data_IF_943969185173
#
_entry.id   IF_943969185173
#
_cell.length_a   1.000
_cell.length_b   1.000
_cell.length_c   1.000
_cell.angle_alpha   90.00
_cell.angle_beta   90.00
_cell.angle_gamma   90.00
#
_symmetry.space_group_name_H-M   'P 1'
#
loop_
_entity.id
_entity.type
_entity.pdbx_description
1 polymer ?
#
# COMPACT_ATOMS: atom_id res chain seq x y z
N UNK A 1 9.50 -4.97 16.75
CA UNK A 1 8.67 -4.14 16.73
C UNK A 1 7.77 -4.99 16.04
N UNK A 2 6.13 -4.50 16.22
CA UNK A 2 5.29 -5.04 15.63
C UNK A 2 4.74 -4.42 14.54
N UNK A 3 4.21 -4.65 13.25
CA UNK A 3 4.35 -3.95 12.18
C UNK A 3 3.12 -4.78 11.57
N UNK A 4 2.38 -3.94 10.71
CA UNK A 4 0.78 -4.73 9.83
C UNK A 4 0.88 -4.01 8.63
N UNK A 5 0.24 -4.50 7.69
CA UNK A 5 0.01 -4.16 6.47
C UNK A 5 -1.75 -4.62 6.02
N UNK A 6 -2.09 -3.08 5.82
CA UNK A 6 -3.14 -3.17 5.49
C UNK A 6 -3.57 -2.89 4.20
N UNK A 7 -5.11 -3.47 3.72
CA UNK A 7 -4.64 -3.76 2.14
C UNK A 7 -6.00 -3.22 1.62
N UNK A 8 -6.08 -3.21 0.46
CA UNK A 8 -7.14 -2.98 -0.27
C UNK A 8 -6.19 -3.32 -1.66
N UNK A 9 -7.08 -4.30 -2.11
CA UNK A 9 -6.80 -5.23 -3.35
C UNK A 9 -8.11 -5.58 -3.91
N UNK A 10 -8.95 -4.93 -5.24
CA UNK A 10 -9.72 -5.74 -5.58
C UNK A 10 -9.57 -5.70 -7.03
N UNK A 11 -8.92 -5.03 -7.72
CA UNK A 11 -8.85 -5.21 -9.14
C UNK A 11 -7.62 -5.79 -9.43
N UNK A 12 -7.85 -7.22 -10.15
CA UNK A 12 -6.75 -8.04 -10.08
C UNK A 12 -5.75 -8.65 -9.27
N UNK A 13 -6.05 -8.49 -8.25
CA UNK A 13 -4.90 -8.70 -6.35
C UNK A 13 -4.02 -8.32 -6.81
N UNK A 14 -3.51 -7.41 -7.90
CA UNK A 14 -1.97 -6.91 -8.19
C UNK A 14 -1.23 -6.24 -6.54
N UNK A 15 -2.40 -5.59 -5.64
CA UNK A 15 -1.74 -4.81 -4.43
C UNK A 15 -1.09 -6.01 -3.81
N UNK A 16 -2.51 -7.30 -3.73
CA UNK A 16 -2.21 -8.24 -2.61
C UNK A 16 -1.03 -9.17 -2.91
N UNK A 17 -0.37 -9.51 -4.09
CA UNK A 17 0.98 -9.77 -4.42
C UNK A 17 2.14 -9.41 -4.01
N UNK A 18 2.22 -8.14 -4.29
CA UNK A 18 3.14 -7.07 -3.12
C UNK A 18 2.91 -7.63 -1.54
N UNK A 19 1.92 -7.25 -1.01
CA UNK A 19 1.77 -7.42 0.39
C UNK A 19 1.47 -8.96 0.92
N UNK A 20 1.21 -10.04 -0.24
CA UNK A 20 1.94 -11.62 0.16
C UNK A 20 3.32 -11.52 0.29
N UNK A 21 4.03 -10.94 -0.42
CA UNK A 21 5.33 -11.53 -0.76
C UNK A 21 6.44 -10.75 0.13
N UNK A 22 6.12 -9.50 0.93
CA UNK A 22 6.57 -8.73 1.73
C UNK A 22 6.10 -9.35 3.37
N UNK A 23 4.63 -9.79 3.46
CA UNK A 23 4.39 -10.13 4.55
C UNK A 23 5.35 -11.82 4.65
N UNK A 24 4.98 -12.58 3.45
CA UNK A 24 5.69 -13.65 3.60
C UNK A 24 6.96 -13.95 4.33
N UNK A 25 7.95 -13.09 3.58
CA UNK A 25 9.33 -12.90 3.94
C UNK A 25 9.52 -12.16 5.15
N UNK A 26 8.94 -11.52 6.04
CA UNK A 26 9.33 -11.07 7.17
C UNK A 26 8.52 -11.50 8.34
N UNK A 27 7.70 -12.20 7.95
CA UNK A 27 6.35 -12.32 8.87
C UNK A 27 5.35 -11.44 9.30
N UNK A 28 5.39 -10.07 8.93
CA UNK A 28 4.19 -9.47 9.24
C UNK A 28 2.79 -9.82 9.49
N UNK A 29 2.04 -9.15 9.96
CA UNK A 29 0.44 -9.67 10.18
C UNK A 29 -0.30 -8.33 9.02
N UNK A 30 -1.12 -9.28 8.30
CA UNK A 30 -2.10 -8.03 7.37
C UNK A 30 -3.38 -8.64 7.27
N UNK A 31 -3.82 -7.34 7.05
CA UNK A 31 -5.35 -7.55 7.05
C UNK A 31 -6.11 -6.41 5.82
N UNK A 32 -7.31 -6.89 5.50
CA UNK A 32 -7.97 -6.27 4.83
C UNK A 32 -8.72 -4.90 5.21
N UNK A 33 -8.30 -3.74 4.19
CA UNK A 33 -9.28 -2.51 5.26
C UNK A 33 -10.87 -2.65 6.18
N UNK A 34 -11.46 -3.52 5.23
CA UNK A 34 -12.86 -3.58 5.74
C UNK A 34 -12.52 -4.58 7.10
N UNK A 35 -11.79 -5.36 7.43
CA UNK A 35 -11.47 -6.09 8.36
C UNK A 35 -11.35 -5.15 9.72
N UNK A 36 -10.56 -4.24 9.73
CA UNK A 36 -10.13 -3.08 10.94
C UNK A 36 -10.75 -2.05 11.30
N UNK A 37 -11.94 -1.55 10.17
CA UNK A 37 -12.82 -0.58 10.27
C UNK A 37 -12.92 -0.72 12.00
N UNK A 38 -12.85 -0.01 13.03
CA UNK A 38 -13.20 0.24 14.31
C UNK A 38 -12.18 -0.67 14.96
N UNK A 39 -11.00 -0.85 14.39
CA UNK A 39 -10.02 -1.84 15.14
C UNK A 39 -8.79 -0.82 15.76
N UNK A 40 -8.55 -1.15 16.99
CA UNK A 40 -7.46 0.05 17.96
C UNK A 40 -6.07 -0.92 17.49
N UNK A 41 -5.19 -0.02 16.76
CA UNK A 41 -4.27 -0.20 16.33
C UNK A 41 -2.73 0.22 16.97
N UNK A 42 -3.25 0.78 17.57
CA UNK A 42 -2.19 1.56 18.69
C UNK A 42 -0.87 0.53 18.81
N UNK A 43 -1.12 -0.78 18.88
CA UNK A 43 0.19 -1.25 19.70
C UNK A 43 0.92 -1.54 18.54
N UNK A 44 0.48 -0.92 17.14
CA UNK A 44 1.38 -1.26 16.09
C UNK A 44 2.78 -0.52 16.07
N UNK A 45 3.68 -0.65 16.01
CA UNK A 45 4.75 0.21 15.83
C UNK A 45 5.23 1.06 13.95
N UNK A 46 4.63 -0.34 13.14
CA UNK A 46 5.04 0.52 11.95
C UNK A 46 3.57 -0.09 11.25
N UNK A 47 2.86 1.06 10.38
CA UNK A 47 1.95 0.22 9.95
C UNK A 47 1.64 0.76 8.08
N UNK A 48 1.61 0.17 7.45
CA UNK A 48 1.51 -0.32 6.12
C UNK A 48 0.20 -0.32 5.32
N UNK A 49 -0.03 0.88 4.66
CA UNK A 49 -1.49 1.17 3.67
C UNK A 49 -0.66 0.74 2.00
N UNK A 50 -1.59 -0.86 2.14
CA UNK A 50 -2.06 -0.81 0.56
C UNK A 50 -2.80 -0.86 -0.19
N UNK A 51 -2.65 -0.35 -1.56
CA UNK A 51 -4.09 -0.21 -2.32
C UNK A 51 -3.34 -0.11 -3.74
N UNK A 52 -4.52 -0.70 -4.67
CA UNK A 52 -4.52 -0.02 -6.24
C UNK A 52 -5.32 1.35 -6.23
N UNK A 53 -4.97 1.80 -7.28
CA UNK A 53 -5.24 3.48 -7.86
C UNK A 53 -6.44 3.32 -8.88
N UNK A 54 -7.38 4.11 -8.24
CA UNK A 54 -8.32 4.86 -9.04
C UNK A 54 -8.39 6.19 -9.28
N UNK A 55 -8.71 6.98 -10.23
CA UNK A 55 -8.93 8.35 -10.40
C UNK A 55 -7.80 9.35 -9.40
N UNK A 56 -6.15 8.64 -10.20
CA UNK A 56 -5.27 9.20 -9.89
C UNK A 56 -4.92 9.35 -8.00
N UNK A 57 -5.07 8.10 -7.64
CA UNK A 57 -5.07 8.29 -6.02
C UNK A 57 -4.78 6.63 -5.32
N UNK A 58 -5.42 6.57 -4.21
CA UNK A 58 -5.30 5.49 -3.65
C UNK A 58 -7.24 5.22 -3.32
N UNK A 59 -7.52 3.43 -3.77
CA UNK A 59 -8.90 3.64 -3.78
C UNK A 59 -9.72 4.30 -2.32
N UNK A 60 -10.72 4.72 -2.56
CA UNK A 60 -11.06 5.62 -1.62
C UNK A 60 -11.41 4.66 -0.18
N UNK A 61 -11.77 3.52 -0.01
CA UNK A 61 -11.72 2.76 1.22
C UNK A 61 -10.14 3.03 1.83
N UNK A 62 -9.16 2.79 0.74
CA UNK A 62 -7.79 3.04 1.40
C UNK A 62 -7.41 4.50 2.15
N UNK A 63 -7.91 5.60 1.38
CA UNK A 63 -7.94 6.74 1.59
C UNK A 63 -8.62 7.27 2.76
N UNK A 64 -9.89 6.76 3.05
CA UNK A 64 -10.86 6.43 4.09
C UNK A 64 -9.91 5.98 5.40
N UNK A 65 -9.35 4.76 4.97
CA UNK A 65 -8.82 4.69 6.54
C UNK A 65 -7.59 5.30 6.80
N UNK A 66 -7.21 5.68 6.35
CA UNK A 66 -5.62 6.66 6.33
C UNK A 66 -6.44 8.18 7.47
N UNK A 67 -7.57 8.65 6.46
CA UNK A 67 -7.82 10.06 6.95
C UNK A 67 -8.54 9.37 8.96
N UNK A 68 -9.75 8.22 8.67
CA UNK A 68 -10.46 7.81 9.77
C UNK A 68 -9.93 7.00 10.61
N UNK A 69 -9.07 6.07 10.33
CA UNK A 69 -8.55 5.06 11.37
C UNK A 69 -7.13 4.66 11.57
N UNK A 70 -6.66 5.52 11.25
CA UNK A 70 -5.02 5.05 11.12
C UNK A 70 -4.85 6.32 12.89
N UNK A 71 -3.83 5.71 13.13
CA UNK A 71 -3.76 6.40 15.08
C UNK A 71 -2.68 6.82 14.68
N UNK A 72 -2.75 8.10 15.46
CA UNK A 72 -1.72 9.41 15.05
C UNK A 72 -0.67 8.97 15.73
N UNK A 73 0.45 9.77 15.03
CA UNK A 73 1.67 9.82 15.61
C UNK A 73 2.21 8.66 15.26
N UNK A 74 2.20 7.56 14.11
CA UNK A 74 2.75 6.31 13.96
C UNK A 74 3.97 6.19 12.74
N UNK A 75 5.13 5.58 12.75
CA UNK A 75 5.39 5.39 11.50
C UNK A 75 4.98 4.73 10.32
N UNK A 76 4.73 4.90 9.39
CA UNK A 76 3.76 4.42 8.24
C UNK A 76 4.66 4.62 6.53
N UNK A 77 4.03 3.42 5.95
CA UNK A 77 4.57 3.52 4.51
C UNK A 77 3.45 2.95 3.88
N UNK A 78 4.04 3.11 2.60
CA UNK A 78 2.75 3.45 1.32
C UNK A 78 3.34 2.09 0.26
N UNK A 79 2.41 1.37 -0.42
CA UNK A 79 2.59 0.23 -1.34
C UNK A 79 1.15 0.49 -2.21
N UNK A 80 1.60 0.83 -3.93
CA UNK A 80 0.30 0.46 -4.27
C UNK A 80 0.97 -0.05 -5.53
N UNK A 81 -0.37 -0.67 -6.24
CA UNK A 81 0.04 -0.89 -8.12
C UNK A 81 -0.84 -0.03 -8.80
N UNK A 82 -0.69 -0.23 -9.97
CA UNK A 82 -1.18 1.09 -10.92
C UNK A 82 -0.57 0.72 -12.47
N UNK A 83 -2.22 1.09 -13.20
CA UNK A 83 -1.73 0.75 -14.44
C UNK A 83 -0.79 1.78 -15.28
N UNK A 84 -0.56 3.40 -14.72
CA UNK A 84 0.71 3.96 -15.39
C UNK A 84 0.77 4.37 -14.37
N UNK A 85 2.34 4.51 -13.93
CA UNK A 85 2.88 5.24 -13.02
C UNK A 85 3.25 6.65 -13.03
N UNK A 86 2.62 7.59 -12.01
CA UNK A 86 2.81 9.14 -12.63
C UNK A 86 3.94 9.85 -11.00
N UNK A 87 4.08 8.51 -10.20
CA UNK A 87 5.01 8.88 -9.00
C UNK A 87 4.06 9.54 -8.09
N UNK A 88 2.87 9.70 -8.18
CA UNK A 88 2.11 10.88 -7.68
C UNK A 88 0.95 10.28 -6.67
N UNK A 89 0.68 9.03 -7.01
CA UNK A 89 -0.33 8.65 -6.49
C UNK A 89 -0.59 8.48 -4.94
N UNK A 90 0.33 8.33 -3.79
CA UNK A 90 0.42 8.07 -2.82
C UNK A 90 -0.03 9.54 -1.89
N UNK A 91 -0.23 10.83 -2.69
CA UNK A 91 0.32 12.03 -2.31
C UNK A 91 -0.53 12.44 -1.40
N UNK A 92 -2.00 11.84 -1.73
CA UNK A 92 -2.96 12.46 -1.05
C UNK A 92 -2.90 11.67 0.52
N UNK A 93 -2.62 10.08 0.44
CA UNK A 93 -2.78 9.44 1.68
C UNK A 93 -1.61 9.89 2.68
N UNK A 94 -0.67 10.41 1.99
CA UNK A 94 0.83 10.57 2.66
C UNK A 94 0.44 12.19 3.65
N UNK A 95 -0.29 13.14 2.19
CA UNK A 95 -0.92 14.71 3.72
C UNK A 95 -1.75 13.86 4.12
N UNK A 96 -2.69 13.40 4.15
CA UNK A 96 -3.61 12.82 5.36
C UNK A 96 -2.56 12.07 6.57
N UNK A 97 -1.95 11.72 6.40
CA UNK A 97 -0.99 10.86 7.45
C UNK A 97 -0.18 11.84 8.12
N UNK A 98 0.45 12.54 7.64
CA UNK A 98 0.98 13.63 8.06
C UNK A 98 0.54 14.56 8.66
N UNK A 99 -0.55 15.16 8.34
CA UNK A 99 -1.80 15.93 9.17
C UNK A 99 -2.31 14.83 10.88
N UNK A 100 -2.08 13.78 10.46
CA UNK A 100 -2.04 13.06 11.97
C UNK A 100 -1.00 12.64 12.80
N UNK A 101 0.03 13.86 12.33
CA UNK A 101 1.54 13.75 12.73
C UNK A 101 2.36 12.04 12.74
N UNK A 102 2.09 11.53 11.39
CA UNK A 102 2.68 10.46 11.17
C UNK A 102 3.98 10.47 10.43
N UNK A 103 4.63 9.66 10.91
CA UNK A 103 6.21 9.94 10.00
C UNK A 103 6.14 8.78 8.85
N UNK A 104 5.83 9.17 7.70
CA UNK A 104 5.74 8.68 6.17
C UNK A 104 7.04 8.29 6.01
N UNK A 105 7.63 6.94 6.31
CA UNK A 105 9.05 6.59 6.10
C UNK A 105 9.72 5.86 4.92
N UNK A 106 8.50 6.01 3.63
CA UNK A 106 8.26 5.75 2.57
C UNK A 106 7.47 5.25 2.00
N UNK A 107 7.44 5.09 0.40
CA UNK A 107 6.10 4.89 -0.95
C UNK A 107 6.99 4.13 -1.77
N UNK A 108 6.14 2.59 -2.13
CA UNK A 108 7.18 2.00 -3.37
C UNK A 108 5.52 1.54 -3.79
N UNK A 109 5.71 1.66 -5.36
CA UNK A 109 4.66 1.78 -6.33
C UNK A 109 5.41 1.06 -7.75
N UNK A 110 4.61 0.07 -8.41
CA UNK A 110 4.23 -0.33 -9.48
C UNK A 110 3.88 -0.71 -10.13
N UNK A 111 3.62 -1.10 -11.69
CA UNK A 111 2.28 -1.30 -12.35
C UNK A 111 1.95 -2.97 -12.18
N UNK A 112 0.48 -2.77 -12.03
CA UNK A 112 -0.32 -4.28 -12.53
C UNK A 112 -0.97 -3.74 -13.45
N UNK A 113 -1.71 -5.15 -13.86
CA UNK A 113 -2.74 -5.37 -14.95
C UNK A 113 -4.10 -4.47 -14.56
N UNK A 114 -4.17 -3.63 -15.57
CA UNK A 114 -5.09 -2.92 -15.16
C UNK A 114 -6.22 -2.50 -16.18
N UNK A 115 -7.49 -3.07 -16.04
CA UNK A 115 -8.70 -2.79 -16.83
C UNK A 115 -9.95 -1.77 -16.40
N UNK A 116 -9.26 -0.85 -15.43
CA UNK A 116 -10.55 -0.19 -15.12
C UNK A 116 -10.91 0.78 -16.07
N UNK A 117 -11.81 1.43 -16.06
CA UNK A 117 -12.31 2.52 -16.81
C UNK A 117 -12.13 2.18 -18.42
N UNK A 118 -11.85 3.65 -18.76
CA UNK A 118 -11.39 2.76 -20.55
C UNK A 118 -10.07 2.35 -20.82
N UNK A 119 -9.45 1.43 -19.69
CA UNK A 119 -8.82 0.34 -20.24
C UNK A 119 -9.11 -0.69 -20.71
N UNK A 120 -10.40 -0.82 -20.00
CA UNK A 120 -11.14 -2.40 -20.73
C UNK A 120 -11.69 -2.53 -21.95
N UNK A 121 -11.83 -0.90 -22.47
CA UNK A 121 -12.06 -1.48 -24.25
C UNK A 121 -10.71 -1.88 -25.20
N UNK A 122 -9.42 -1.81 -24.91
CA UNK A 122 -8.36 -1.78 -25.25
C UNK A 122 -7.65 -3.43 -24.57
N UNK A 123 -8.52 -3.89 -23.99
CA UNK A 123 -8.43 -5.19 -22.82
C UNK A 123 -7.26 -4.98 -21.22
N UNK A 124 -7.42 -4.13 -21.15
CA UNK A 124 -6.37 -3.53 -20.14
C UNK A 124 -4.93 -3.23 -20.79
N UNK A 125 -4.31 -2.94 -19.85
CA UNK A 125 -2.59 -1.95 -19.80
C UNK A 125 -2.14 -2.73 -18.29
N UNK A 126 -1.06 -2.80 -18.83
CA UNK A 126 0.61 -3.15 -17.86
C UNK A 126 0.02 -4.79 -17.47
N UNK A 127 -0.33 -5.45 -18.83
CA UNK A 127 -0.53 -7.17 -18.46
C UNK A 127 0.61 -7.84 -18.38
N UNK A 128 0.83 -8.88 -17.46
CA UNK A 128 2.00 -9.37 -16.57
C UNK A 128 2.66 -8.71 -15.34
N UNK A 129 2.01 -7.81 -15.28
CA UNK A 129 2.30 -6.80 -14.01
C UNK A 129 1.51 -7.04 -12.72
N UNK A 130 2.12 -6.80 -11.61
CA UNK A 130 3.47 -6.88 -11.35
C UNK A 130 4.25 -8.19 -11.71
N UNK A 131 5.37 -7.84 -12.28
CA UNK A 131 6.45 -8.73 -12.54
C UNK A 131 6.78 -9.92 -11.52
N UNK A 132 7.62 -10.25 -11.60
CA UNK A 132 8.47 -11.13 -10.36
C UNK A 132 9.39 -10.02 -9.61
N UNK A 133 10.19 -9.12 -10.32
CA UNK A 133 11.01 -8.47 -10.42
C UNK A 133 10.52 -7.05 -9.58
N UNK A 134 9.24 -6.45 -9.98
CA UNK A 134 8.62 -5.75 -9.41
C UNK A 134 8.20 -6.24 -7.84
N UNK A 135 7.59 -7.21 -7.65
CA UNK A 135 7.25 -7.96 -6.56
C UNK A 135 8.53 -7.60 -5.47
N UNK A 136 10.29 -8.83 -5.98
CA UNK A 136 10.69 -8.42 -5.41
C UNK A 136 11.26 -7.32 -4.88
N UNK A 137 10.98 -6.20 -5.84
CA UNK A 137 11.10 -4.45 -5.42
C UNK A 137 10.53 -4.42 -4.17
N UNK A 138 9.33 -4.49 -4.07
CA UNK A 138 8.66 -4.21 -2.64
C UNK A 138 9.40 -5.19 -1.27
N UNK A 139 9.13 -6.18 -1.74
CA UNK A 139 10.53 -6.94 -0.41
C UNK A 139 11.87 -6.04 -0.16
N UNK A 140 12.67 -5.69 -1.09
CA UNK A 140 13.53 -5.24 -0.51
C UNK A 140 13.46 -3.92 -0.31
N UNK A 141 12.10 -2.86 -0.90
CA UNK A 141 11.71 -1.79 -0.25
C UNK A 141 11.98 -2.10 1.39
N UNK A 142 10.89 -3.24 1.80
CA UNK A 142 10.17 -3.33 3.37
C UNK A 142 11.79 -3.54 3.72
N UNK A 143 12.83 -4.52 3.15
CA UNK A 143 14.07 -4.73 3.88
C UNK A 143 14.64 -3.19 4.37
N UNK A 144 14.79 -2.32 3.69
CA UNK A 144 15.56 -1.18 3.31
C UNK A 144 14.65 -0.05 4.76
N UNK A 145 13.62 -0.09 4.12
CA UNK A 145 12.72 0.65 5.17
C UNK A 145 12.85 0.21 6.86
N UNK A 146 12.78 -1.01 7.03
CA UNK A 146 12.84 -1.64 8.53
C UNK A 146 14.54 -1.27 9.11
N UNK A 147 15.48 -1.65 7.96
CA UNK A 147 17.02 -1.68 8.09
C UNK A 147 17.13 0.08 8.92
N UNK A 148 16.53 1.14 7.85
CA UNK A 148 16.39 2.80 8.51
C UNK A 148 16.12 2.77 9.61
N UNK A 149 14.54 2.73 10.02
CA UNK A 149 13.92 3.09 11.54
C UNK A 149 14.76 2.01 12.68
N UNK A 150 15.09 1.38 12.54
CA UNK A 150 16.17 0.35 13.39
C UNK A 150 17.36 1.13 14.07
N UNK A 151 17.84 2.52 12.99
CA UNK A 151 18.96 3.02 13.41
C UNK A 151 18.66 4.01 14.24
#
# INVERSE_FOLDING_TARGET
MKAIIIYESTHHGNTRKLVDAVAGKYGIETAAVEEVSGTDLSDYDLIGVASGVAFGKFYEASERFVEESLPEGKTVFFLYTCGNDTGKYANSVRARAEAKGCRVAGTYGCRGFDTFGPFRLIGGIAKGHPTQEEIDGAVRFYGSLIASISQ
#
